data_IF_674105933907
#
_entry.id   IF_674105933907
#
_cell.length_a   1.000
_cell.length_b   1.000
_cell.length_c   1.000
_cell.angle_alpha   90.00
_cell.angle_beta   90.00
_cell.angle_gamma   90.00
#
_symmetry.space_group_name_H-M   'P 1'
#
loop_
_entity.id
_entity.type
_entity.pdbx_description
1 polymer ?
#
# COMPACT_ATOMS: atom_id res chain seq x y z
N UNK A 1 3.95 11.61 77.43
CA UNK A 1 4.86 12.38 75.90
C UNK A 1 4.26 11.25 75.07
N UNK A 2 2.93 12.33 74.33
CA UNK A 2 2.30 11.36 72.94
C UNK A 2 3.38 11.43 71.86
N UNK A 3 4.21 10.63 71.67
CA UNK A 3 4.63 10.49 70.23
C UNK A 3 3.61 11.20 69.19
N UNK A 4 3.41 12.04 68.87
CA UNK A 4 2.52 12.21 67.35
C UNK A 4 3.56 11.45 66.30
N UNK A 5 3.40 10.44 65.62
CA UNK A 5 3.41 10.02 64.53
C UNK A 5 2.77 10.46 63.44
N UNK A 6 3.74 11.56 62.54
CA UNK A 6 3.26 12.22 61.41
C UNK A 6 3.11 10.95 60.09
N UNK A 7 1.58 10.81 59.94
CA UNK A 7 1.84 9.91 58.96
C UNK A 7 1.94 10.51 57.89
N UNK A 8 3.25 10.61 56.89
CA UNK A 8 3.28 11.27 55.77
C UNK A 8 2.64 10.74 54.94
N UNK A 9 1.24 10.78 54.49
CA UNK A 9 0.65 10.20 53.24
C UNK A 9 1.25 10.57 51.94
N UNK A 10 2.09 9.48 51.58
CA UNK A 10 2.89 9.65 50.04
C UNK A 10 1.69 9.88 49.36
N UNK A 11 0.92 11.04 49.04
CA UNK A 11 0.15 10.80 47.48
C UNK A 11 1.03 10.33 46.35
N UNK A 12 0.72 8.80 45.87
CA UNK A 12 1.43 8.10 45.09
C UNK A 12 0.42 9.07 43.74
N UNK A 13 1.39 9.57 43.05
CA UNK A 13 0.30 10.43 41.80
C UNK A 13 0.79 9.15 40.69
N UNK A 14 0.64 8.23 40.82
CA UNK A 14 0.62 7.81 39.26
C UNK A 14 0.00 8.54 38.17
N UNK A 15 1.02 8.85 37.44
CA UNK A 15 1.42 10.02 36.25
C UNK A 15 0.56 8.60 35.50
N UNK A 16 -0.59 8.53 35.19
CA UNK A 16 -0.63 7.87 34.42
C UNK A 16 -0.48 8.45 32.66
N UNK A 17 0.84 7.53 32.59
CA UNK A 17 1.32 8.31 30.97
C UNK A 17 0.36 7.45 30.02
N UNK A 18 -0.19 8.68 29.63
CA UNK A 18 -1.12 8.90 28.88
C UNK A 18 -0.87 7.68 27.19
N UNK A 19 -1.83 6.76 27.36
CA UNK A 19 -1.67 5.23 26.19
C UNK A 19 -2.23 6.39 24.72
N UNK A 20 -2.31 7.61 25.18
CA UNK A 20 -2.95 8.11 24.07
C UNK A 20 -1.55 8.83 22.59
N UNK A 21 -0.47 8.71 23.34
CA UNK A 21 0.63 9.00 22.12
C UNK A 21 0.71 7.67 21.52
N UNK A 22 0.14 6.55 21.75
CA UNK A 22 0.68 5.51 20.73
C UNK A 22 -0.80 5.43 19.02
N UNK A 23 -1.97 6.54 19.69
CA UNK A 23 -3.05 6.95 18.39
C UNK A 23 -2.26 7.81 17.62
N UNK A 24 -1.73 8.46 17.52
CA UNK A 24 -0.87 9.43 16.91
C UNK A 24 -0.23 9.53 15.92
N UNK A 25 0.04 7.87 15.86
CA UNK A 25 1.39 7.39 14.55
C UNK A 25 1.03 7.23 13.20
N UNK A 26 -0.53 7.47 12.83
CA UNK A 26 -0.97 6.93 12.01
C UNK A 26 -2.12 7.41 11.33
N UNK A 27 -1.96 9.27 11.38
CA UNK A 27 -2.79 9.90 10.34
C UNK A 27 -2.28 9.44 8.70
N UNK A 28 -2.54 8.84 7.88
CA UNK A 28 -2.54 8.93 7.02
C UNK A 28 -1.85 10.36 6.10
N UNK A 29 -0.72 10.20 6.17
CA UNK A 29 -0.39 11.66 4.99
C UNK A 29 -0.72 11.74 4.09
N UNK A 30 -0.62 12.81 3.51
CA UNK A 30 -1.11 13.35 1.76
C UNK A 30 -0.72 12.36 0.82
N UNK A 31 -1.70 12.07 0.36
CA UNK A 31 -1.30 11.99 -0.54
C UNK A 31 -1.52 11.76 -2.17
N UNK A 32 -0.98 11.78 -3.33
CA UNK A 32 -1.03 12.55 -4.71
C UNK A 32 -1.63 11.07 -5.86
N UNK A 33 -2.51 11.26 -6.45
CA UNK A 33 -2.70 10.44 -7.42
C UNK A 33 -2.21 10.79 -8.50
N UNK A 34 -1.25 9.73 -8.99
CA UNK A 34 -0.92 9.80 -10.35
C UNK A 34 -1.18 9.18 -11.34
N UNK A 35 -2.30 8.25 -11.42
CA UNK A 35 -2.90 7.42 -12.14
C UNK A 35 -3.53 6.20 -11.80
N UNK A 36 -4.78 5.98 -12.72
CA UNK A 36 -5.55 4.98 -12.75
C UNK A 36 -5.31 4.11 -13.81
N UNK A 37 -4.96 2.82 -13.64
CA UNK A 37 -4.22 1.82 -14.96
C UNK A 37 -5.14 0.36 -14.80
N UNK A 38 -5.05 -0.32 -15.80
CA UNK A 38 -5.23 -1.28 -16.06
C UNK A 38 -4.25 -2.66 -15.80
N UNK A 39 -4.50 -3.32 -14.87
CA UNK A 39 -3.45 -4.45 -14.91
C UNK A 39 -3.01 -5.19 -16.43
N UNK A 40 -1.80 -4.89 -16.99
CA UNK A 40 -1.44 -5.90 -18.64
C UNK A 40 -1.09 -7.27 -18.10
N UNK A 41 -1.27 -8.22 -19.29
CA UNK A 41 -0.84 -9.26 -19.25
C UNK A 41 -1.43 -10.64 -17.85
N UNK A 42 -2.45 -9.84 -17.14
CA UNK A 42 -3.51 -10.55 -15.64
C UNK A 42 -3.15 -12.02 -16.34
N UNK A 43 -4.02 -12.48 -17.46
CA UNK A 43 -3.96 -13.82 -18.50
C UNK A 43 -2.69 -14.84 -18.51
N UNK A 44 -2.08 -14.25 -18.23
CA UNK A 44 -0.30 -14.95 -18.42
C UNK A 44 -0.03 -14.91 -16.64
N UNK A 45 -0.24 -14.68 -15.80
CA UNK A 45 0.11 -14.81 -14.42
C UNK A 45 -1.04 -15.53 -13.14
N UNK A 46 -0.91 -15.42 -12.22
CA UNK A 46 -1.35 -15.89 -10.86
C UNK A 46 -2.61 -15.32 -10.97
N UNK A 47 -3.08 -14.28 -11.13
CA UNK A 47 -4.63 -13.69 -10.85
C UNK A 47 -5.72 -14.77 -11.22
N UNK A 48 -5.62 -15.08 -12.62
CA UNK A 48 -7.09 -16.49 -12.21
C UNK A 48 -7.46 -17.01 -11.69
N UNK A 49 -6.39 -18.09 -10.71
CA UNK A 49 -6.59 -18.85 -9.56
C UNK A 49 -6.78 -17.95 -8.40
N UNK A 50 -6.76 -16.64 -8.21
CA UNK A 50 -6.96 -15.69 -7.37
C UNK A 50 -7.66 -14.76 -7.48
N UNK A 51 -8.58 -15.12 -7.76
CA UNK A 51 -9.50 -13.70 -8.79
C UNK A 51 -10.81 -13.86 -7.90
N UNK A 52 -11.35 -15.07 -7.23
CA UNK A 52 -12.28 -15.07 -5.77
C UNK A 52 -11.58 -14.26 -4.44
N UNK A 53 -10.29 -14.15 -4.61
CA UNK A 53 -9.83 -13.54 -3.27
C UNK A 53 -9.51 -12.41 -3.52
N UNK A 54 -9.69 -11.93 -4.55
CA UNK A 54 -9.32 -10.34 -4.74
C UNK A 54 -10.52 -9.48 -4.37
N UNK A 55 -10.43 -8.12 -3.87
CA UNK A 55 -11.28 -7.27 -3.22
C UNK A 55 -10.87 -5.71 -3.78
N UNK A 56 -11.61 -4.76 -3.93
CA UNK A 56 -11.80 -3.38 -4.05
C UNK A 56 -10.86 -2.82 -2.52
N UNK A 57 -10.08 -2.09 -2.77
CA UNK A 57 -9.42 -1.73 -1.44
C UNK A 57 -8.26 -2.19 -1.46
N UNK A 58 -7.97 -3.72 -1.80
CA UNK A 58 -6.81 -4.46 -1.68
C UNK A 58 -5.44 -4.00 -2.13
N UNK A 59 -4.49 -3.43 -1.49
CA UNK A 59 -2.69 -2.67 -1.42
C UNK A 59 -2.75 -3.90 -2.47
N UNK A 60 -1.58 -3.43 -3.67
CA UNK A 60 -0.36 -3.70 -3.95
C UNK A 60 0.67 -3.27 -4.05
N UNK A 61 1.83 -4.26 -4.39
CA UNK A 61 3.30 -4.00 -4.43
C UNK A 61 3.09 -3.56 -6.02
N UNK A 62 4.03 -2.40 -6.43
CA UNK A 62 4.78 -2.08 -7.26
C UNK A 62 6.16 -2.27 -7.55
N UNK A 63 6.57 -3.39 -7.98
CA UNK A 63 8.09 -3.52 -8.37
C UNK A 63 8.90 -3.32 -9.92
N UNK A 64 9.82 -2.55 -9.81
CA UNK A 64 10.68 -2.25 -10.82
C UNK A 64 11.57 -3.32 -11.73
N UNK A 65 11.24 -3.51 -12.40
CA UNK A 65 11.62 -4.47 -13.30
C UNK A 65 12.73 -3.64 -14.40
N UNK A 66 13.97 -3.42 -14.11
CA UNK A 66 14.74 -2.37 -15.28
C UNK A 66 15.67 -3.44 -16.40
N UNK A 67 15.71 -4.63 -15.70
CA UNK A 67 16.30 -5.56 -16.49
C UNK A 67 15.24 -6.32 -16.88
N UNK A 68 13.95 -6.33 -17.69
CA UNK A 68 13.06 -6.88 -17.86
C UNK A 68 13.92 -6.92 -19.92
N UNK A 69 13.42 -7.99 -20.37
CA UNK A 69 14.08 -8.01 -21.51
C UNK A 69 12.82 -7.03 -22.45
N UNK A 70 11.66 -7.41 -22.14
CA UNK A 70 10.64 -6.81 -22.97
C UNK A 70 10.51 -5.20 -23.18
N UNK A 71 10.77 -4.64 -21.77
CA UNK A 71 10.53 -3.24 -21.33
C UNK A 71 11.34 -2.65 -20.29
N UNK A 72 12.26 -2.30 -20.26
CA UNK A 72 13.08 -1.53 -19.48
C UNK A 72 12.62 -0.48 -18.54
N UNK A 73 11.18 -0.11 -18.37
CA UNK A 73 10.41 0.74 -17.68
C UNK A 73 9.01 -0.42 -17.11
N UNK A 74 9.53 -1.68 -16.96
CA UNK A 74 8.30 -2.49 -16.43
C UNK A 74 8.70 -2.39 -15.16
N UNK A 75 7.16 -2.34 -14.71
CA UNK A 75 6.78 -2.30 -13.24
C UNK A 75 5.73 -3.54 -13.01
N UNK A 76 6.19 -4.43 -12.36
CA UNK A 76 5.33 -5.98 -12.06
C UNK A 76 4.38 -5.49 -11.35
N UNK A 77 2.95 -5.92 -10.92
CA UNK A 77 1.90 -5.77 -10.44
C UNK A 77 2.04 -6.84 -9.16
N UNK A 78 1.54 -6.86 -8.05
CA UNK A 78 1.72 -8.43 -6.98
C UNK A 78 0.46 -7.58 -6.31
N UNK A 79 0.10 -8.82 -5.56
CA UNK A 79 -1.09 -9.27 -4.86
C UNK A 79 -1.03 -9.65 -3.71
N UNK A 80 -0.35 -9.43 -2.76
CA UNK A 80 -0.06 -10.24 -1.31
C UNK A 80 1.41 -11.50 -1.58
N UNK A 81 2.35 -11.04 -2.54
CA UNK A 81 3.37 -11.77 -3.21
C UNK A 81 2.72 -12.84 -4.48
N UNK A 82 2.01 -12.58 -4.76
CA UNK A 82 1.65 -13.24 -5.97
C UNK A 82 1.54 -12.01 -7.45
N UNK A 83 2.14 -12.86 -8.21
CA UNK A 83 2.26 -11.50 -9.69
C UNK A 83 0.93 -11.46 -10.44
N UNK A 84 -0.22 -10.19 -10.44
CA UNK A 84 -1.27 -10.05 -11.40
C UNK A 84 -0.76 -9.77 -12.46
N UNK A 85 0.25 -8.68 -12.71
CA UNK A 85 1.04 -8.66 -13.76
C UNK A 85 1.58 -7.15 -14.11
N UNK A 86 1.33 -6.65 -14.89
CA UNK A 86 2.17 -5.02 -14.85
C UNK A 86 1.48 -4.03 -15.00
N UNK A 87 2.01 -2.91 -15.08
CA UNK A 87 1.95 -1.60 -14.87
C UNK A 87 1.77 -1.88 -16.82
N UNK A 88 0.57 -1.18 -17.50
CA UNK A 88 0.73 -1.34 -19.11
C UNK A 88 1.50 -0.37 -19.61
N UNK A 89 3.01 -1.05 -20.34
CA UNK A 89 3.80 -0.25 -21.14
C UNK A 89 3.37 0.86 -21.50
N UNK A 90 2.42 1.60 -22.49
CA UNK A 90 2.15 2.56 -22.87
C UNK A 90 1.55 3.89 -21.51
N UNK A 91 2.11 3.14 -20.44
CA UNK A 91 1.87 4.21 -19.40
C UNK A 91 2.40 3.86 -18.05
N UNK A 92 3.70 3.49 -17.94
CA UNK A 92 4.49 2.89 -17.00
C UNK A 92 5.70 4.15 -16.81
N UNK A 93 5.48 5.00 -17.60
CA UNK A 93 6.87 5.60 -17.10
C UNK A 93 6.80 6.62 -15.83
N UNK A 94 5.55 7.12 -15.96
CA UNK A 94 5.70 7.97 -14.53
C UNK A 94 5.90 7.31 -13.66
N UNK A 95 5.50 5.73 -13.31
CA UNK A 95 5.31 5.12 -12.33
C UNK A 95 6.42 4.37 -12.06
N UNK A 96 7.42 4.37 -13.02
CA UNK A 96 9.12 4.28 -13.24
C UNK A 96 9.88 4.77 -13.04
N UNK A 97 9.68 6.27 -13.14
CA UNK A 97 10.21 7.22 -12.87
C UNK A 97 10.12 7.21 -11.39
N UNK A 98 9.15 7.40 -11.01
CA UNK A 98 8.86 7.54 -9.59
C UNK A 98 9.68 6.88 -8.44
N UNK A 99 9.45 5.39 -8.44
CA UNK A 99 10.39 4.01 -8.12
C UNK A 99 12.00 4.60 -8.49
N UNK A 100 12.67 4.57 -9.26
CA UNK A 100 13.51 4.39 -9.45
C UNK A 100 14.39 6.19 -8.93
N UNK A 101 13.43 7.43 -9.01
CA UNK A 101 13.93 7.92 -7.59
C UNK A 101 13.69 7.91 -5.83
N UNK A 102 13.43 6.71 -6.36
CA UNK A 102 13.50 6.49 -4.47
C UNK A 102 11.65 6.45 -3.68
N UNK A 103 11.18 7.02 -4.55
CA UNK A 103 10.10 7.73 -3.81
C UNK A 103 8.90 6.77 -3.74
N UNK A 104 8.54 6.72 -2.60
CA UNK A 104 6.86 5.80 -2.04
C UNK A 104 6.09 6.15 -2.79
N UNK A 105 5.72 4.62 -3.17
CA UNK A 105 4.04 4.27 -3.94
C UNK A 105 3.53 3.73 -3.44
N UNK A 106 2.28 3.85 -3.36
CA UNK A 106 1.25 2.87 -2.81
C UNK A 106 -0.04 2.64 -4.11
N UNK A 107 -0.33 1.66 -4.08
CA UNK A 107 -1.44 0.98 -5.24
C UNK A 107 -2.47 0.49 -4.76
N UNK A 108 -3.23 0.49 -4.91
CA UNK A 108 -4.45 -0.11 -4.44
C UNK A 108 -5.47 -0.38 -5.69
N UNK A 109 -6.17 -1.92 -5.47
CA UNK A 109 -7.23 -2.07 -6.38
C UNK A 109 -8.79 -0.70 -6.32
N UNK A 110 -9.10 -0.60 -7.10
CA UNK A 110 -10.63 0.52 -6.91
C UNK A 110 -11.42 -0.27 -7.88
N UNK A 111 -11.41 -1.29 -9.27
CA UNK A 111 -12.39 -2.29 -9.52
C UNK A 111 -11.89 -3.31 -9.92
N UNK A 112 -12.72 -4.38 -9.80
CA UNK A 112 -13.46 -5.53 -10.50
C UNK A 112 -14.39 -6.07 -10.83
N UNK A 113 -13.63 -6.36 -12.16
CA UNK A 113 -14.91 -6.68 -13.60
C UNK A 113 -14.87 -8.37 -13.98
N UNK A 114 -15.75 -8.85 -13.57
CA UNK A 114 -15.99 -10.31 -14.34
C UNK A 114 -16.05 -9.94 -15.54
N UNK A 115 -15.21 -10.41 -16.76
CA UNK A 115 -14.63 -9.60 -17.70
C UNK A 115 -14.28 -10.96 -18.69
N UNK A 116 -14.73 -11.11 -20.13
CA UNK A 116 -14.18 -11.88 -20.94
C UNK A 116 -12.45 -11.58 -21.11
N UNK A 117 -12.55 -9.79 -21.68
CA UNK A 117 -10.96 -9.13 -21.59
C UNK A 117 -10.48 -8.88 -20.25
N UNK A 118 -9.32 -9.37 -20.45
CA UNK A 118 -8.56 -9.64 -19.02
C UNK A 118 -8.08 -8.43 -19.06
N UNK A 119 -7.94 -7.38 -19.81
CA UNK A 119 -6.83 -5.68 -19.78
C UNK A 119 -8.77 -4.89 -19.09
N UNK A 120 -9.97 -5.74 -18.92
CA UNK A 120 -10.97 -5.19 -18.18
C UNK A 120 -11.30 -5.52 -16.79
N UNK A 121 -10.60 -6.42 -16.40
CA UNK A 121 -11.03 -7.19 -15.10
C UNK A 121 -10.28 -6.61 -14.22
N UNK A 122 -9.45 -5.49 -13.82
CA UNK A 122 -9.06 -4.87 -12.76
C UNK A 122 -8.58 -3.67 -13.25
N UNK A 123 -9.00 -2.47 -12.21
CA UNK A 123 -8.14 -1.30 -12.45
C UNK A 123 -7.66 -0.65 -11.01
N UNK A 124 -6.67 -0.09 -10.89
CA UNK A 124 -5.79 0.13 -9.95
C UNK A 124 -5.48 1.40 -9.84
N UNK A 125 -5.41 2.36 -8.69
CA UNK A 125 -4.54 3.71 -8.46
C UNK A 125 -3.21 3.55 -7.82
N UNK A 126 -2.56 4.13 -8.33
CA UNK A 126 -0.99 4.77 -7.71
C UNK A 126 -1.36 6.26 -7.52
N UNK A 127 -0.86 5.54 -6.17
CA UNK A 127 -0.84 7.18 -4.63
C UNK A 127 0.89 7.82 -5.01
N UNK A 128 1.43 8.71 -4.84
CA UNK A 128 2.33 9.58 -4.21
C UNK A 128 2.68 9.19 -2.88
N UNK A 129 3.01 9.23 -2.43
CA UNK A 129 3.13 8.90 -0.31
C UNK A 129 3.81 10.60 -0.32
N UNK A 130 3.16 11.69 -0.11
CA UNK A 130 4.14 12.34 0.67
C UNK A 130 4.79 12.82 1.86
#
# INVERSE_FOLDING_TARGET
>A
MPAYGYFAARVLVVAALCASCLLEAEQPGARILIQSSPVAGFQFHEGKQLWDRLKVGDALILVREPNNPYDARAVRVEWSGHVLGYVPRAENEAVARQLDRGNKLEARIVKLTKHRDPWKRIEFEVFLRL
#
